data_IF_482011576713
#
_entry.id   IF_482011576713
#
_cell.length_a   1.000
_cell.length_b   1.000
_cell.length_c   1.000
_cell.angle_alpha   90.00
_cell.angle_beta   90.00
_cell.angle_gamma   90.00
#
_symmetry.space_group_name_H-M   'P 1'
#
loop_
_entity.id
_entity.type
_entity.pdbx_description
1 polymer ?
#
# COMPACT_ATOMS: atom_id res chain seq x y z
N UNK A 1 24.98 -70.10 15.96
CA UNK A 1 25.25 -69.13 17.31
C UNK A 1 26.32 -69.00 17.75
N UNK A 2 26.80 -67.61 17.52
CA UNK A 2 26.39 -65.85 17.18
C UNK A 2 26.52 -64.89 16.40
N UNK A 3 26.02 -64.42 15.64
CA UNK A 3 25.95 -63.39 14.31
C UNK A 3 25.84 -61.98 15.42
N UNK A 4 27.07 -61.16 16.02
CA UNK A 4 26.95 -60.19 16.18
C UNK A 4 26.27 -59.14 15.62
N UNK A 5 25.52 -58.05 16.20
CA UNK A 5 24.90 -57.06 15.61
C UNK A 5 26.37 -55.85 14.71
N UNK A 6 26.48 -55.77 13.36
CA UNK A 6 27.13 -54.30 12.98
C UNK A 6 26.34 -52.78 13.24
N UNK A 7 26.88 -52.27 14.27
CA UNK A 7 27.23 -51.02 14.33
C UNK A 7 27.39 -49.96 13.48
N UNK A 8 26.52 -49.86 12.42
CA UNK A 8 26.19 -49.01 11.57
C UNK A 8 25.91 -47.52 11.90
N UNK A 9 27.33 -46.92 12.16
CA UNK A 9 27.00 -45.19 12.92
C UNK A 9 26.45 -44.67 11.99
N UNK A 10 24.78 -44.39 12.00
CA UNK A 10 24.18 -43.42 11.47
C UNK A 10 24.78 -42.10 11.39
N UNK A 11 25.62 -41.64 10.42
CA UNK A 11 26.09 -40.03 10.78
C UNK A 11 25.23 -39.77 10.36
N UNK A 12 24.61 -38.93 11.34
CA UNK A 12 23.63 -37.48 11.69
C UNK A 12 24.60 -37.01 11.21
N UNK A 13 24.00 -36.42 9.27
CA UNK A 13 24.16 -35.29 8.48
C UNK A 13 23.59 -33.71 9.20
N UNK A 14 24.28 -33.03 10.08
CA UNK A 14 23.59 -31.65 10.91
C UNK A 14 23.51 -31.22 9.28
N UNK A 15 22.32 -30.35 9.41
CA UNK A 15 21.90 -29.48 8.43
C UNK A 15 22.83 -28.47 8.31
N UNK A 16 23.40 -28.40 7.28
CA UNK A 16 24.21 -27.13 7.33
C UNK A 16 23.71 -25.96 7.49
N UNK A 17 24.60 -25.14 7.84
CA UNK A 17 24.17 -23.53 7.94
C UNK A 17 23.45 -23.13 6.80
N UNK A 18 23.92 -23.65 5.56
CA UNK A 18 23.59 -22.87 4.07
C UNK A 18 22.06 -23.38 3.69
N UNK A 19 21.97 -24.80 4.45
CA UNK A 19 20.55 -25.22 4.43
C UNK A 19 19.48 -24.42 4.80
N UNK A 20 19.99 -24.28 6.22
CA UNK A 20 18.78 -23.23 7.54
C UNK A 20 18.50 -21.53 6.50
N UNK A 21 19.65 -20.96 5.86
CA UNK A 21 19.98 -19.96 5.36
C UNK A 21 18.82 -20.03 3.64
N UNK A 22 18.57 -21.10 3.15
CA UNK A 22 17.60 -21.26 2.12
C UNK A 22 16.50 -21.56 2.03
N UNK A 23 16.18 -22.25 3.43
CA UNK A 23 14.39 -22.45 4.16
C UNK A 23 14.06 -21.57 4.86
N UNK A 24 14.62 -20.43 5.45
CA UNK A 24 14.69 -19.05 5.38
C UNK A 24 14.54 -17.89 4.56
N UNK A 25 14.98 -18.37 3.49
CA UNK A 25 14.86 -17.39 1.92
C UNK A 25 13.56 -17.47 1.71
N UNK A 26 13.01 -18.96 1.21
CA UNK A 26 12.02 -19.55 0.24
C UNK A 26 10.79 -19.08 0.86
N UNK A 27 10.41 -18.88 2.21
CA UNK A 27 9.01 -18.42 2.76
C UNK A 27 9.03 -16.81 2.53
N UNK A 28 9.92 -16.34 1.84
CA UNK A 28 9.52 -14.52 1.75
C UNK A 28 8.49 -14.58 -0.01
N UNK A 29 7.78 -15.31 -0.09
CA UNK A 29 7.36 -15.12 -1.46
C UNK A 29 6.08 -14.46 -1.76
N UNK A 30 5.22 -14.43 -0.49
CA UNK A 30 3.84 -13.41 -0.40
C UNK A 30 3.81 -12.07 -1.30
N UNK A 31 3.91 -11.48 -1.91
CA UNK A 31 4.38 -10.32 -2.78
C UNK A 31 3.57 -9.23 -1.91
N UNK A 32 3.97 -8.62 -0.80
CA UNK A 32 2.68 -7.35 -0.14
C UNK A 32 2.39 -6.68 -1.24
N UNK A 33 1.07 -5.69 -0.67
CA UNK A 33 0.71 -5.17 -1.81
C UNK A 33 0.91 -5.00 -3.08
N UNK A 34 0.08 -5.41 -3.99
CA UNK A 34 0.54 -5.05 -5.66
C UNK A 34 1.79 -3.70 -5.65
N UNK A 35 2.88 -3.69 -6.05
CA UNK A 35 3.96 -2.76 -5.78
C UNK A 35 3.91 -1.59 -7.13
N UNK A 36 3.30 -2.28 -8.34
CA UNK A 36 2.74 -1.73 -9.44
C UNK A 36 1.56 -0.95 -8.84
N UNK A 37 1.15 -1.12 -8.57
CA UNK A 37 -0.33 -0.41 -8.07
C UNK A 37 -0.21 0.68 -7.17
N UNK A 38 0.64 0.04 -5.87
CA UNK A 38 1.24 1.36 -5.00
C UNK A 38 1.68 2.40 -5.70
N UNK A 39 2.93 1.98 -6.55
CA UNK A 39 3.79 2.96 -7.24
C UNK A 39 2.94 4.07 -8.01
N UNK A 40 1.59 3.49 -8.87
CA UNK A 40 0.92 3.66 -9.63
C UNK A 40 0.30 5.01 -8.72
N UNK A 41 -0.24 4.91 -7.83
CA UNK A 41 -1.10 5.38 -6.97
C UNK A 41 -0.43 6.81 -6.40
N UNK A 42 0.55 6.42 -6.10
CA UNK A 42 1.89 7.46 -5.72
C UNK A 42 2.27 8.30 -6.88
N UNK A 43 2.21 7.86 -7.26
CA UNK A 43 2.40 8.89 -8.62
C UNK A 43 1.49 9.95 -9.26
N UNK A 44 0.15 8.92 -9.44
CA UNK A 44 -0.51 9.85 -9.50
C UNK A 44 -1.22 10.92 -8.11
N UNK A 45 -1.17 10.48 -6.83
CA UNK A 45 -1.16 11.18 -6.01
C UNK A 45 -0.66 12.68 -6.01
N UNK A 46 1.20 11.83 -6.26
CA UNK A 46 1.76 13.09 -6.31
C UNK A 46 1.32 14.68 -7.41
N UNK A 47 1.19 14.22 -8.55
CA UNK A 47 0.90 14.23 -9.62
C UNK A 47 -0.08 15.47 -9.81
N UNK A 48 -1.51 14.85 -8.73
CA UNK A 48 -2.90 15.78 -8.47
C UNK A 48 -2.23 17.15 -7.46
N UNK A 49 -1.11 16.44 -6.46
CA UNK A 49 -0.85 17.25 -5.16
C UNK A 49 -0.07 18.78 -6.27
N UNK A 50 0.76 18.11 -7.17
CA UNK A 50 1.27 19.56 -7.38
C UNK A 50 0.81 20.20 -8.33
N UNK A 51 -0.06 19.68 -9.32
CA UNK A 51 -1.44 20.50 -10.08
C UNK A 51 -1.89 20.95 -9.47
N UNK A 52 -2.45 20.63 -8.06
CA UNK A 52 -3.33 21.72 -6.92
C UNK A 52 -2.46 22.68 -6.38
N UNK A 53 -1.44 22.55 -6.04
CA UNK A 53 -0.10 23.71 -5.82
C UNK A 53 0.36 24.73 -6.98
N UNK A 54 0.34 24.40 -8.42
CA UNK A 54 0.88 25.05 -9.15
C UNK A 54 -0.34 25.81 -9.67
N UNK A 55 -1.95 25.17 -9.79
CA UNK A 55 -2.98 25.93 -9.98
C UNK A 55 -2.98 27.17 -9.01
N UNK A 56 -2.76 26.98 -7.92
CA UNK A 56 -2.82 27.98 -6.69
C UNK A 56 -2.21 28.93 -6.59
N UNK A 57 -0.61 28.57 -6.95
CA UNK A 57 0.64 29.36 -7.11
C UNK A 57 0.52 30.04 -8.27
N UNK A 58 -0.11 30.04 -9.43
CA UNK A 58 -0.90 30.78 -10.53
C UNK A 58 -2.19 31.46 -10.53
N UNK A 59 -3.02 31.52 -9.13
CA UNK A 59 -3.86 32.30 -9.04
C UNK A 59 -5.21 31.75 -9.69
N UNK A 60 -4.89 30.26 -10.52
CA UNK A 60 -5.95 29.62 -11.36
C UNK A 60 -7.05 29.02 -10.44
N UNK A 61 -7.78 28.84 -10.59
CA UNK A 61 -9.26 27.94 -10.56
C UNK A 61 -8.57 26.48 -10.81
N UNK A 62 -9.40 25.16 -10.17
CA UNK A 62 -9.12 23.96 -10.52
C UNK A 62 -10.17 24.04 -12.01
N UNK A 63 -9.57 23.13 -12.25
CA UNK A 63 -10.20 22.59 -14.00
C UNK A 63 -10.38 21.71 -14.03
N UNK A 64 -10.64 21.10 -15.69
CA UNK A 64 -10.88 19.16 -15.60
C UNK A 64 -9.54 18.65 -15.25
N UNK A 65 -8.51 18.85 -15.52
CA UNK A 65 -7.47 17.89 -14.88
C UNK A 65 -7.54 18.07 -13.82
N UNK A 66 -7.38 18.75 -12.86
CA UNK A 66 -7.50 18.04 -11.67
C UNK A 66 -8.64 17.12 -11.20
N UNK A 67 -9.92 17.60 -11.65
CA UNK A 67 -11.33 16.77 -11.45
C UNK A 67 -10.92 15.52 -12.37
N UNK A 68 -10.56 14.95 -13.36
CA UNK A 68 -9.63 14.04 -13.74
C UNK A 68 -8.51 13.33 -13.02
N UNK A 69 -7.71 13.93 -12.66
CA UNK A 69 -6.45 13.54 -11.46
C UNK A 69 -7.09 12.66 -10.12
N UNK A 70 -7.72 13.13 -9.70
CA UNK A 70 -8.52 13.02 -8.83
C UNK A 70 -9.66 11.61 -8.71
N UNK A 71 -10.63 12.01 -9.98
CA UNK A 71 -10.92 10.58 -10.23
C UNK A 71 -10.13 9.60 -10.57
N UNK A 72 -9.33 9.71 -11.26
CA UNK A 72 -8.34 8.32 -11.31
C UNK A 72 -7.32 8.12 -10.25
N UNK A 73 -7.46 9.15 -9.31
CA UNK A 73 -6.56 8.71 -8.13
C UNK A 73 -7.55 7.91 -7.20
N UNK A 74 -8.42 8.41 -7.21
CA UNK A 74 -10.11 7.62 -6.73
C UNK A 74 -10.00 6.17 -7.40
N UNK A 75 -10.25 5.97 -8.40
CA UNK A 75 -10.43 4.89 -9.15
C UNK A 75 -9.18 4.21 -8.66
N UNK A 76 -7.78 4.31 -8.95
CA UNK A 76 -7.01 3.33 -8.55
C UNK A 76 -7.14 3.19 -6.78
N UNK A 77 -7.52 3.81 -6.33
CA UNK A 77 -7.03 3.48 -4.14
C UNK A 77 -8.58 2.50 -4.11
N UNK A 78 -9.88 2.78 -4.91
CA UNK A 78 -10.95 1.60 -4.75
C UNK A 78 -10.48 0.63 -5.32
N UNK A 79 -9.29 0.47 -6.65
CA UNK A 79 -9.01 -1.16 -7.03
C UNK A 79 -7.98 -1.48 -5.43
N UNK A 80 -7.36 -0.71 -5.27
CA UNK A 80 -6.15 -1.48 -4.34
C UNK A 80 -7.28 -1.52 -2.91
N UNK A 81 -7.71 -1.05 -2.17
CA UNK A 81 -8.79 -1.47 -1.01
C UNK A 81 -9.58 -2.71 -1.22
N UNK A 82 -10.50 -2.62 -2.41
CA UNK A 82 -10.98 -4.49 -3.08
C UNK A 82 -10.35 -5.39 -3.09
N UNK A 83 -8.34 -5.40 -3.63
CA UNK A 83 -7.97 -5.92 -3.26
C UNK A 83 -7.33 -6.31 -2.68
N UNK A 84 -6.83 -5.51 -1.27
CA UNK A 84 -6.82 -5.40 0.01
C UNK A 84 -7.55 -6.50 0.60
N UNK A 85 -8.74 -5.76 0.76
CA UNK A 85 -10.26 -6.63 1.55
C UNK A 85 -9.98 -8.12 0.68
N UNK A 86 -9.97 -8.38 -0.56
CA UNK A 86 -10.28 -9.56 -0.63
C UNK A 86 -9.11 -10.65 -0.41
N UNK A 87 -8.11 -9.97 0.34
CA UNK A 87 -6.92 -10.74 0.73
C UNK A 87 -7.11 -11.22 2.09
N UNK A 88 -7.76 -10.18 2.93
CA UNK A 88 -7.94 -10.35 3.97
C UNK A 88 -8.87 -11.42 4.30
N UNK A 89 -10.21 -11.24 3.46
CA UNK A 89 -11.55 -12.19 3.92
C UNK A 89 -10.78 -13.87 2.94
N UNK A 90 -9.55 -13.77 2.16
CA UNK A 90 -9.10 -15.18 1.86
C UNK A 90 -7.92 -15.86 2.56
N UNK A 91 -8.10 -14.98 3.74
CA UNK A 91 -7.39 -15.43 5.40
C UNK A 91 -6.11 -15.15 5.30
N UNK A 92 -5.50 -13.94 4.77
CA UNK A 92 -4.59 -13.19 5.43
C UNK A 92 -4.98 -12.31 6.79
N UNK A 93 -4.03 -12.50 8.03
CA UNK A 93 -3.99 -11.41 9.04
C UNK A 93 -3.01 -10.91 8.83
N UNK A 94 -3.38 -9.50 9.20
CA UNK A 94 -2.59 -8.28 9.67
C UNK A 94 -2.27 -8.13 11.18
N UNK A 95 -0.82 -8.24 11.68
CA UNK A 95 -0.82 -7.39 12.96
C UNK A 95 -1.80 -6.49 13.60
N UNK A 96 -2.00 -5.92 13.15
CA UNK A 96 -2.97 -4.78 13.80
C UNK A 96 -4.05 -4.54 12.59
N UNK A 97 -5.32 -5.76 12.10
CA UNK A 97 -6.38 -5.61 11.36
C UNK A 97 -7.39 -4.19 11.58
N UNK A 98 -7.78 -3.99 12.40
CA UNK A 98 -8.53 -2.20 12.59
C UNK A 98 -7.87 -1.28 12.40
N UNK A 99 -6.47 -0.92 12.39
CA UNK A 99 -5.81 0.28 12.28
C UNK A 99 -5.29 0.24 10.58
N UNK A 100 -4.88 -1.13 9.82
CA UNK A 100 -5.27 -1.12 8.55
C UNK A 100 -6.30 -0.89 7.63
N UNK A 101 -7.67 -1.26 8.05
CA UNK A 101 -8.98 -1.32 7.91
C UNK A 101 -9.37 0.84 7.65
N UNK A 102 -9.16 1.21 9.22
CA UNK A 102 -8.96 2.34 9.35
C UNK A 102 -8.61 3.54 8.58
N UNK A 103 -7.15 3.24 7.87
CA UNK A 103 -5.88 3.85 6.76
C UNK A 103 -6.77 3.46 5.71
N UNK A 104 -7.51 2.97 5.24
CA UNK A 104 -7.96 1.63 4.12
C UNK A 104 -9.40 2.91 3.57
N UNK A 105 -10.14 2.83 4.73
CA UNK A 105 -11.04 3.26 4.31
C UNK A 105 -11.13 5.07 4.22
N UNK A 106 -9.74 5.68 5.22
CA UNK A 106 -9.61 7.07 5.06
C UNK A 106 -9.06 7.11 3.88
N UNK A 107 -8.05 6.91 3.57
CA UNK A 107 -7.52 7.36 2.48
C UNK A 107 -8.40 7.09 0.81
N UNK A 108 -9.58 6.09 0.77
CA UNK A 108 -10.74 6.43 0.14
C UNK A 108 -11.41 7.76 0.05
N UNK A 109 -11.27 8.30 1.40
CA UNK A 109 -12.87 9.32 1.34
C UNK A 109 -11.70 10.20 1.15
N UNK A 110 -10.71 10.51 1.24
CA UNK A 110 -9.58 11.83 1.09
C UNK A 110 -9.79 12.47 0.18
N UNK A 111 -9.62 11.91 -1.49
CA UNK A 111 -10.00 12.69 -2.52
C UNK A 111 -11.36 12.84 -2.75
N UNK A 112 -12.61 12.29 -2.36
CA UNK A 112 -13.47 12.28 -2.61
C UNK A 112 -13.96 13.79 -1.80
N UNK A 113 -13.41 14.30 -0.22
CA UNK A 113 -13.80 15.10 0.40
C UNK A 113 -12.87 15.75 -0.08
N UNK A 114 -11.85 16.01 -0.56
CA UNK A 114 -11.22 16.87 -0.96
C UNK A 114 -11.88 17.58 -2.15
N UNK A 115 -12.08 16.28 -3.10
CA UNK A 115 -13.07 17.09 -4.62
C UNK A 115 -13.99 17.66 -4.47
N UNK A 116 -15.27 17.24 -3.35
CA UNK A 116 -15.95 18.03 -3.20
C UNK A 116 -16.19 19.30 -2.89
N UNK A 117 -15.20 19.31 -1.57
CA UNK A 117 -14.78 20.81 -1.06
C UNK A 117 -13.87 21.77 -2.18
N UNK A 118 -13.14 21.24 -2.91
CA UNK A 118 -12.70 21.94 -4.02
C UNK A 118 -13.79 22.32 -4.82
N UNK A 119 -14.92 22.01 -5.51
CA UNK A 119 -15.49 21.78 -6.12
C UNK A 119 -16.37 23.37 -5.15
N UNK A 120 -17.46 23.28 -4.09
CA UNK A 120 -17.57 23.99 -3.07
C UNK A 120 -16.99 25.32 -3.02
N UNK A 121 -15.86 25.64 -3.26
CA UNK A 121 -14.20 26.71 -2.96
C UNK A 121 -14.19 27.50 -4.21
N UNK A 122 -14.72 28.65 -4.39
CA UNK A 122 -14.85 29.58 -5.88
C UNK A 122 -13.77 30.50 -5.97
N UNK A 123 -12.60 29.64 -4.63
CA UNK A 123 -11.14 31.10 -5.02
C UNK A 123 -10.01 29.82 -5.20
N UNK A 124 -8.99 30.47 -5.06
CA UNK A 124 -7.56 30.14 -5.85
C UNK A 124 -7.04 28.80 -4.65
N UNK A 125 -7.74 28.83 -3.45
CA UNK A 125 -7.42 27.96 -2.70
C UNK A 125 -7.99 26.16 -2.90
N UNK A 126 -8.61 26.64 -3.84
CA UNK A 126 -9.55 25.16 -3.89
C UNK A 126 -8.21 24.20 -4.42
N UNK A 127 -7.05 24.34 -4.99
CA UNK A 127 -6.32 23.90 -5.62
C UNK A 127 -5.37 23.40 -4.11
N UNK A 128 -5.51 24.32 -3.62
CA UNK A 128 -4.37 23.79 -2.34
C UNK A 128 -5.35 23.05 -1.08
N UNK A 129 -6.58 22.91 -1.56
CA UNK A 129 -7.54 22.05 -0.81
C UNK A 129 -6.77 20.76 -1.32
N UNK A 130 -7.38 20.36 -2.84
CA UNK A 130 -7.22 18.77 -3.62
C UNK A 130 -5.45 18.77 -3.36
N UNK A 131 -4.37 19.65 -3.14
CA UNK A 131 -2.88 19.26 -2.65
C UNK A 131 -3.02 18.84 -1.37
N UNK A 132 -3.53 19.05 -0.31
CA UNK A 132 -3.48 18.16 1.00
C UNK A 132 -4.39 17.10 0.90
N UNK A 133 -5.30 17.13 0.52
CA UNK A 133 -6.00 15.81 -0.08
C UNK A 133 -5.27 14.77 -0.43
N UNK A 134 -4.59 15.10 -1.91
CA UNK A 134 -3.83 14.24 -2.67
C UNK A 134 -2.38 13.78 -1.76
N UNK A 135 -1.57 14.78 -0.88
CA UNK A 135 -0.49 14.91 -0.17
C UNK A 135 -0.87 13.38 1.35
N UNK A 136 -1.69 13.98 1.35
CA UNK A 136 -2.28 13.05 2.92
C UNK A 136 -2.72 11.41 2.36
N UNK A 137 -3.06 11.26 1.24
CA UNK A 137 -3.09 9.98 0.19
C UNK A 137 -1.42 9.29 0.24
N UNK A 138 -0.61 10.18 -0.22
CA UNK A 138 0.89 9.81 0.08
C UNK A 138 1.28 9.14 1.46
N UNK A 139 0.38 9.67 2.10
CA UNK A 139 1.37 9.54 3.69
C UNK A 139 0.72 8.18 3.93
N UNK A 140 -1.10 8.34 3.33
CA UNK A 140 -1.62 7.08 4.16
C UNK A 140 -1.21 5.62 3.22
N UNK A 141 -0.87 5.80 1.81
CA UNK A 141 -0.16 4.28 1.54
C UNK A 141 1.03 4.07 1.69
N UNK A 142 1.56 4.90 2.18
CA UNK A 142 3.08 4.74 2.80
C UNK A 142 3.11 3.99 4.49
N UNK A 143 1.89 4.61 4.74
CA UNK A 143 1.54 4.04 6.41
C UNK A 143 0.80 2.44 6.05
N UNK A 144 0.10 2.10 4.83
CA UNK A 144 -0.74 0.84 4.43
C UNK A 144 0.67 -0.20 4.13
N UNK A 145 1.56 0.12 3.15
CA UNK A 145 2.60 -0.50 3.43
C UNK A 145 3.23 -1.21 4.32
N UNK A 146 3.78 -0.56 5.04
CA UNK A 146 4.71 -0.59 6.48
C UNK A 146 3.81 -1.36 7.65
N UNK A 147 1.85 -1.20 7.41
CA UNK A 147 1.42 -1.95 8.17
C UNK A 147 1.19 -3.37 7.87
N UNK A 148 1.29 -3.64 5.84
CA UNK A 148 1.77 -4.67 5.90
C UNK A 148 3.08 -5.57 5.80
N UNK A 149 3.96 -4.83 5.52
CA UNK A 149 5.68 -5.58 5.97
C UNK A 149 5.66 -6.16 7.12
N UNK A 150 4.86 -5.21 8.25
CA UNK A 150 5.23 -5.95 9.77
C UNK A 150 4.47 -6.94 10.10
N UNK A 151 3.83 -7.54 9.45
CA UNK A 151 2.70 -8.72 9.55
C UNK A 151 3.65 -10.04 8.92
N UNK A 152 4.42 -9.32 7.53
CA UNK A 152 5.29 -10.22 7.32
C UNK A 152 6.73 -10.82 7.98
N UNK A 153 6.79 -9.74 9.35
CA UNK A 153 8.32 -9.60 9.43
C UNK A 153 8.42 -10.94 10.07
#
# INVERSE_FOLDING_TARGET
>A
MVFGPGQGGARVVSPTREDDIRVHRRSREVPPVNPVLVGAVTVVAAAVALAGLASTAARRRIGLLHLWGTAVLELLLLVQAVLAIALLVGGERLADTPTFLGYLGGIVLLPVAGGLWARSEPTRWAGTVLAVAAGAVGVMIWRLVQLWEATGG
#
